data_IF_292715845581
#
_entry.id   IF_292715845581
#
_cell.length_a   1.000
_cell.length_b   1.000
_cell.length_c   1.000
_cell.angle_alpha   90.00
_cell.angle_beta   90.00
_cell.angle_gamma   90.00
#
_symmetry.space_group_name_H-M   'P 1'
#
loop_
_entity.id
_entity.type
_entity.pdbx_description
1 polymer ?
#
# COMPACT_ATOMS: atom_id res chain seq x y z
N UNK A 1 16.90 24.41 14.23
CA UNK A 1 17.53 23.28 13.15
C UNK A 1 17.63 22.46 13.08
N UNK A 2 17.99 21.55 14.30
CA UNK A 2 18.34 20.33 14.63
C UNK A 2 16.76 19.90 14.67
N UNK A 3 15.83 20.28 14.97
CA UNK A 3 14.35 19.91 15.44
C UNK A 3 13.54 19.64 14.14
N UNK A 4 13.83 20.71 13.20
CA UNK A 4 13.01 20.02 11.78
C UNK A 4 14.32 19.41 10.82
N UNK A 5 15.48 19.00 10.78
CA UNK A 5 16.10 18.06 10.54
C UNK A 5 15.94 16.53 10.70
N UNK A 6 15.66 16.35 12.41
CA UNK A 6 15.10 15.26 12.62
C UNK A 6 14.01 15.14 12.37
N UNK A 7 12.97 15.98 12.45
CA UNK A 7 11.46 15.66 11.52
C UNK A 7 11.31 15.32 10.52
N UNK A 8 12.37 15.79 9.69
CA UNK A 8 12.13 15.51 8.26
C UNK A 8 12.80 14.46 7.63
N UNK A 9 13.95 13.46 8.48
CA UNK A 9 14.20 12.74 8.40
C UNK A 9 13.74 11.35 8.67
N UNK A 10 13.01 11.46 10.12
CA UNK A 10 11.79 10.92 10.58
C UNK A 10 10.38 10.72 9.67
N UNK A 11 10.19 11.51 8.72
CA UNK A 11 9.26 11.10 7.98
C UNK A 11 9.78 10.66 6.78
N UNK A 12 10.72 10.89 6.36
CA UNK A 12 11.67 9.92 4.60
C UNK A 12 11.83 8.93 5.86
N UNK A 13 12.35 8.45 6.50
CA UNK A 13 12.39 6.79 6.95
C UNK A 13 10.98 6.28 7.47
N UNK A 14 9.97 7.18 7.65
CA UNK A 14 8.94 6.20 7.48
C UNK A 14 8.11 6.47 6.15
N UNK A 15 8.36 7.22 5.37
CA UNK A 15 7.61 6.52 4.08
C UNK A 15 8.33 5.85 3.37
N UNK A 16 9.97 5.62 4.10
CA UNK A 16 10.90 4.47 3.23
C UNK A 16 9.88 3.02 3.79
N UNK A 17 10.08 3.38 4.75
CA UNK A 17 9.52 2.03 5.91
C UNK A 17 7.78 1.68 5.20
N UNK A 18 7.00 2.20 4.55
CA UNK A 18 5.69 2.15 4.11
C UNK A 18 5.98 1.62 2.98
N UNK A 19 6.65 1.96 2.06
CA UNK A 19 7.20 1.58 0.59
C UNK A 19 7.84 0.07 0.73
N UNK A 20 8.52 -0.31 2.08
CA UNK A 20 9.37 -1.30 2.07
C UNK A 20 8.45 -2.47 2.60
N UNK A 21 7.19 -2.25 3.20
CA UNK A 21 6.16 -3.05 4.03
C UNK A 21 5.48 -3.70 2.52
N UNK A 22 4.94 -2.61 1.82
CA UNK A 22 4.14 -3.35 0.49
C UNK A 22 5.39 -3.70 -0.92
N UNK A 23 6.01 -2.81 -0.99
CA UNK A 23 7.06 -2.70 -2.75
C UNK A 23 8.26 -3.08 -1.95
N UNK A 24 8.85 -3.48 -1.29
CA UNK A 24 10.43 -3.47 -0.67
C UNK A 24 10.94 -5.22 -1.28
N UNK A 25 12.01 -4.85 -2.03
CA UNK A 25 12.74 -6.19 -2.36
C UNK A 25 13.89 -6.40 -1.78
N UNK A 26 14.02 -7.95 -1.10
CA UNK A 26 14.62 -8.11 -0.42
C UNK A 26 16.73 -8.12 -0.65
N UNK A 27 16.84 -8.00 -2.20
CA UNK A 27 17.65 -7.87 -3.17
C UNK A 27 18.28 -6.67 -3.03
N UNK A 28 17.50 -5.58 -2.53
CA UNK A 28 17.66 -4.09 -2.65
C UNK A 28 18.23 -3.62 -1.14
N UNK A 29 19.50 -3.34 -1.30
CA UNK A 29 20.31 -2.75 0.03
C UNK A 29 19.92 -1.96 0.82
N UNK A 30 19.22 -2.06 2.55
CA UNK A 30 18.54 -1.02 3.03
C UNK A 30 17.13 -1.32 2.81
N UNK A 31 16.69 -2.52 2.28
CA UNK A 31 14.93 -2.87 2.38
C UNK A 31 14.83 -4.31 2.76
N UNK A 32 13.58 -4.87 3.55
CA UNK A 32 13.26 -6.13 3.21
C UNK A 32 12.54 -6.63 2.07
N UNK A 33 11.89 -7.82 2.00
CA UNK A 33 11.19 -8.33 1.22
C UNK A 33 9.88 -8.00 1.75
N UNK A 34 8.83 -7.17 0.81
CA UNK A 34 7.71 -6.52 1.55
C UNK A 34 6.18 -7.55 0.93
N UNK A 35 5.21 -7.24 1.10
CA UNK A 35 4.08 -8.16 1.36
C UNK A 35 4.06 -8.95 -0.52
N UNK A 36 4.27 -7.23 -1.42
CA UNK A 36 4.02 -8.00 -3.00
C UNK A 36 5.01 -9.32 -3.48
N UNK A 37 6.24 -9.24 -2.75
CA UNK A 37 7.18 -9.85 -3.23
C UNK A 37 7.11 -11.54 -2.69
N UNK A 38 6.99 -11.31 -1.43
CA UNK A 38 6.51 -12.73 -0.84
C UNK A 38 5.02 -13.56 -1.37
N UNK A 39 4.55 -12.31 -1.43
CA UNK A 39 2.90 -12.92 -2.13
C UNK A 39 3.52 -13.74 -3.26
N UNK A 40 4.11 -12.78 -4.82
CA UNK A 40 4.28 -13.21 -5.50
C UNK A 40 5.32 -14.85 -5.96
N UNK A 41 6.07 -14.89 -4.92
CA UNK A 41 6.88 -15.87 -4.62
C UNK A 41 5.85 -17.48 -4.07
N UNK A 42 4.59 -17.22 -3.87
CA UNK A 42 4.09 -18.04 -2.82
C UNK A 42 2.72 -18.63 -4.00
N UNK A 43 3.03 -19.81 -4.35
CA UNK A 43 2.16 -20.53 -5.22
C UNK A 43 0.30 -20.50 -4.71
N UNK A 44 0.45 -20.58 -3.57
CA UNK A 44 -0.77 -20.95 -2.64
C UNK A 44 -1.87 -19.68 -2.50
N UNK A 45 -1.11 -17.84 -2.76
CA UNK A 45 -1.55 -17.19 -2.90
C UNK A 45 -2.36 -16.85 -4.46
N UNK A 46 -3.45 -16.28 -4.21
CA UNK A 46 -4.50 -16.20 -5.65
C UNK A 46 -4.09 -15.25 -6.51
N UNK A 47 -3.27 -15.57 -7.57
CA UNK A 47 -3.04 -14.39 -8.49
C UNK A 47 -4.20 -13.78 -9.13
N UNK A 48 -4.39 -12.43 -9.38
CA UNK A 48 -5.69 -12.38 -10.36
C UNK A 48 -4.58 -11.12 -11.52
N UNK A 49 -4.39 -11.55 -12.46
CA UNK A 49 -3.48 -11.54 -13.86
C UNK A 49 -3.83 -9.23 -13.89
N UNK A 50 -3.28 -8.17 -14.01
CA UNK A 50 -2.82 -7.41 -14.46
C UNK A 50 -3.38 -6.59 -15.70
N UNK A 51 -4.19 -5.88 -15.76
CA UNK A 51 -5.12 -6.12 -17.16
C UNK A 51 -3.87 -5.06 -17.75
N UNK A 52 -3.60 -5.28 -18.88
CA UNK A 52 -2.49 -4.88 -19.45
C UNK A 52 -2.78 -2.66 -20.15
N UNK A 53 -2.09 -2.21 -19.65
CA UNK A 53 -1.88 -0.91 -19.84
C UNK A 53 -2.79 0.09 -18.62
N UNK A 54 -2.78 -0.79 -17.91
CA UNK A 54 -3.10 -0.43 -15.77
C UNK A 54 -4.39 -0.01 -15.56
N UNK A 55 -4.53 0.13 -14.58
CA UNK A 55 -5.58 0.80 -13.97
C UNK A 55 -6.05 1.68 -14.05
N UNK A 56 -8.09 1.85 -14.30
CA UNK A 56 -8.11 3.77 -15.16
C UNK A 56 -9.41 3.56 -14.73
N UNK A 57 -9.92 4.95 -14.44
CA UNK A 57 -11.56 5.15 -14.25
C UNK A 57 -12.28 4.41 -14.85
N UNK A 58 -12.48 4.03 -16.24
CA UNK A 58 -12.81 3.25 -17.63
C UNK A 58 -12.77 2.14 -16.66
N UNK A 59 -11.65 1.21 -16.04
CA UNK A 59 -11.49 -0.67 -15.96
C UNK A 59 -11.66 -0.62 -14.24
N UNK A 60 -11.35 0.14 -13.66
CA UNK A 60 -10.94 0.11 -12.41
C UNK A 60 -12.22 -1.30 -11.60
N UNK A 61 -13.74 -0.48 -11.86
CA UNK A 61 -14.56 -1.00 -11.25
C UNK A 61 -14.44 -2.90 -11.75
N UNK A 62 -14.38 -3.23 -13.04
CA UNK A 62 -14.35 -4.56 -13.30
C UNK A 62 -12.72 -5.09 -12.76
N UNK A 63 -11.62 -4.52 -12.54
CA UNK A 63 -10.74 -4.97 -11.82
C UNK A 63 -10.89 -5.20 -10.56
N UNK A 64 -11.70 -4.27 -9.69
CA UNK A 64 -11.58 -4.35 -8.10
C UNK A 64 -13.11 -5.62 -8.13
N UNK A 65 -13.70 -5.74 -8.92
CA UNK A 65 -14.55 -6.83 -9.17
C UNK A 65 -13.76 -8.49 -9.47
N UNK A 66 -13.17 -8.59 -10.15
CA UNK A 66 -11.87 -9.32 -10.33
C UNK A 66 -11.40 -10.18 -9.26
N UNK A 67 -10.76 -8.71 -8.57
CA UNK A 67 -10.37 -9.25 -6.71
C UNK A 67 -11.35 -9.69 -6.02
N UNK A 68 -12.58 -9.29 -5.98
CA UNK A 68 -13.41 -9.89 -5.09
C UNK A 68 -13.95 -10.62 -5.52
N UNK A 69 -14.25 -11.15 -6.54
CA UNK A 69 -14.71 -12.41 -7.34
C UNK A 69 -13.58 -13.74 -6.94
N UNK A 70 -12.42 -13.55 -6.56
CA UNK A 70 -10.92 -13.88 -6.20
C UNK A 70 -11.27 -13.91 -5.12
N UNK A 71 -11.87 -13.62 -4.13
CA UNK A 71 -12.09 -13.51 -2.45
C UNK A 71 -12.58 -15.41 -2.45
N UNK A 72 -11.99 -16.24 -1.34
CA UNK A 72 -12.92 -17.37 -1.06
C UNK A 72 -14.62 -16.62 -0.24
N UNK A 73 -15.47 -17.77 -0.90
CA UNK A 73 -16.94 -17.30 -0.24
C UNK A 73 -16.53 -17.31 1.02
N UNK A 74 -16.08 -18.19 2.32
CA UNK A 74 -16.25 -18.36 3.42
C UNK A 74 -15.46 -16.77 4.28
N UNK A 75 -14.46 -15.83 3.13
CA UNK A 75 -14.02 -14.98 4.09
C UNK A 75 -14.70 -13.53 3.25
N UNK A 76 -15.35 -13.68 2.13
CA UNK A 76 -16.34 -12.61 1.62
C UNK A 76 -16.73 -11.75 2.72
N UNK A 77 -17.83 -12.16 3.63
CA UNK A 77 -18.30 -11.66 4.75
C UNK A 77 -17.57 -11.35 6.09
N UNK A 78 -16.23 -11.79 6.26
CA UNK A 78 -15.45 -11.40 7.36
C UNK A 78 -15.48 -9.90 7.24
N UNK A 79 -15.68 -9.32 8.60
CA UNK A 79 -15.56 -8.09 9.27
C UNK A 79 -14.06 -7.45 9.25
N UNK A 80 -12.70 -8.24 8.74
CA UNK A 80 -11.63 -7.94 8.78
C UNK A 80 -10.74 -7.68 7.09
N UNK A 81 -12.05 -8.30 6.11
CA UNK A 81 -11.27 -8.89 5.27
C UNK A 81 -11.36 -6.82 4.63
N UNK A 82 -10.28 -6.67 4.13
CA UNK A 82 -9.99 -5.30 3.41
C UNK A 82 -8.97 -5.25 2.36
N UNK A 83 -9.57 -4.89 1.18
CA UNK A 83 -8.76 -4.62 -0.19
C UNK A 83 -7.72 -3.52 0.35
N UNK A 84 -6.27 -4.04 0.39
CA UNK A 84 -5.42 -2.66 -0.23
C UNK A 84 -5.27 -2.35 -1.08
N UNK A 85 -5.12 -1.15 -1.65
CA UNK A 85 -5.01 -0.50 -2.86
C UNK A 85 -4.20 0.78 -3.14
N UNK A 86 -2.87 0.55 -4.54
CA UNK A 86 -2.36 1.24 -4.52
C UNK A 86 -3.43 2.67 -4.91
N UNK A 87 -2.40 3.98 -4.70
CA UNK A 87 -2.81 5.50 -4.66
C UNK A 87 -3.30 5.68 -6.05
N UNK A 88 -3.02 5.23 -7.21
CA UNK A 88 -3.47 5.47 -8.25
C UNK A 88 -4.55 4.58 -8.50
N UNK A 89 -4.70 3.67 -8.19
CA UNK A 89 -6.49 2.57 -7.91
C UNK A 89 -7.29 3.60 -7.48
N UNK A 90 -7.32 3.63 -6.42
CA UNK A 90 -7.43 4.22 -5.54
C UNK A 90 -8.32 5.85 -6.02
N UNK A 91 -7.60 6.76 -7.08
CA UNK A 91 -8.05 7.80 -7.52
C UNK A 91 -8.61 7.52 -8.35
N UNK A 92 -8.22 6.00 -9.51
CA UNK A 92 -9.33 5.95 -10.47
C UNK A 92 -10.48 5.64 -10.14
N UNK A 93 -10.53 4.91 -9.19
CA UNK A 93 -12.01 4.63 -8.40
C UNK A 93 -13.03 5.34 -8.19
N UNK A 94 -12.48 6.72 -7.04
CA UNK A 94 -13.22 7.69 -6.95
C UNK A 94 -13.58 8.21 -8.67
N UNK A 95 -12.74 8.81 -9.15
CA UNK A 95 -13.02 9.04 -10.58
C UNK A 95 -14.39 8.69 -11.00
N UNK A 96 -14.14 7.40 -11.29
CA UNK A 96 -14.79 6.03 -11.62
C UNK A 96 -16.53 6.24 -11.13
N UNK A 97 -16.31 6.63 -9.75
CA UNK A 97 -17.58 7.01 -8.85
C UNK A 97 -18.19 8.04 -9.25
N UNK A 98 -17.30 8.94 -9.86
CA UNK A 98 -17.74 10.84 -10.48
C UNK A 98 -18.38 10.77 -11.38
N UNK A 99 -18.28 9.57 -12.36
CA UNK A 99 -18.45 9.34 -13.79
C UNK A 99 -17.90 9.88 -15.00
N UNK A 100 -16.80 10.52 -14.68
CA UNK A 100 -15.44 11.16 -15.57
C UNK A 100 -15.12 10.37 -16.93
N UNK A 101 -15.68 8.87 -16.19
CA UNK A 101 -15.14 7.88 -17.27
C UNK A 101 -16.06 7.50 -18.34
N UNK A 102 -17.13 8.08 -17.82
CA UNK A 102 -18.23 8.06 -18.91
C UNK A 102 -18.34 8.49 -20.43
N UNK A 103 -18.07 7.95 -21.37
CA UNK A 103 -18.42 8.71 -22.47
C UNK A 103 -19.93 9.47 -22.46
N UNK A 104 -19.45 10.62 -23.03
CA UNK A 104 -20.78 11.46 -23.18
C UNK A 104 -22.13 11.02 -23.66
N UNK A 105 -22.17 9.77 -24.36
CA UNK A 105 -23.50 9.27 -24.78
C UNK A 105 -24.07 8.01 -24.08
N UNK A 106 -24.03 7.96 -22.82
CA UNK A 106 -24.61 7.17 -21.94
C UNK A 106 -25.08 8.37 -20.67
N UNK A 107 -26.24 8.74 -20.90
CA UNK A 107 -26.78 9.45 -19.34
C UNK A 107 -27.44 8.47 -18.39
N UNK A 108 -27.12 7.29 -18.32
CA UNK A 108 -26.52 6.16 -17.43
C UNK A 108 -25.69 6.65 -16.33
N UNK A 109 -26.28 7.02 -15.29
CA UNK A 109 -25.40 6.94 -14.02
C UNK A 109 -23.87 8.33 -13.71
N UNK A 110 -24.46 9.20 -14.86
CA UNK A 110 -23.58 10.36 -14.69
C UNK A 110 -24.14 11.51 -13.16
N UNK A 111 -23.90 10.59 -11.69
CA UNK A 111 -23.91 11.29 -11.00
C UNK A 111 -22.54 12.24 -10.54
N UNK A 112 -22.84 13.17 -11.05
CA UNK A 112 -21.57 14.32 -10.86
C UNK A 112 -21.28 14.46 -9.27
N UNK A 113 -22.17 13.76 -8.70
CA UNK A 113 -22.02 13.99 -7.27
C UNK A 113 -20.72 13.02 -6.95
N UNK A 114 -20.77 12.47 -7.09
CA UNK A 114 -19.76 11.27 -7.16
C UNK A 114 -18.26 11.52 -6.16
N UNK A 115 -17.74 12.23 -6.88
CA UNK A 115 -16.29 13.46 -6.75
C UNK A 115 -16.41 14.59 -5.64
N UNK A 116 -17.71 14.51 -5.83
CA UNK A 116 -17.84 16.39 -5.05
C UNK A 116 -18.35 15.56 -3.48
N UNK A 117 -18.77 14.53 -3.37
CA UNK A 117 -19.51 13.96 -2.14
C UNK A 117 -18.27 12.95 -1.34
N UNK A 118 -17.30 12.92 -2.10
CA UNK A 118 -15.94 12.36 -1.42
C UNK A 118 -15.41 13.11 -0.35
N UNK A 119 -15.42 13.15 0.75
CA UNK A 119 -15.35 13.87 1.96
C UNK A 119 -13.92 13.28 2.93
N UNK A 120 -12.97 12.15 1.91
CA UNK A 120 -12.24 11.44 2.62
C UNK A 120 -12.80 10.29 3.77
N UNK A 121 -14.02 10.05 3.73
CA UNK A 121 -14.46 8.72 4.21
C UNK A 121 -14.17 7.30 3.79
N UNK A 122 -14.15 6.57 4.50
CA UNK A 122 -13.83 5.01 3.94
C UNK A 122 -14.30 4.58 2.98
N UNK A 123 -13.69 4.22 1.81
CA UNK A 123 -14.38 3.96 0.62
C UNK A 123 -14.48 2.42 0.65
N UNK A 124 -15.39 1.70 0.09
CA UNK A 124 -15.84 0.52 0.20
C UNK A 124 -16.21 -0.01 -1.63
N UNK A 125 -16.34 -1.20 -1.71
CA UNK A 125 -16.38 -1.94 -3.03
C UNK A 125 -17.31 -3.08 -2.53
N UNK A 126 -18.34 -3.28 -3.09
CA UNK A 126 -19.41 -4.22 -2.87
C UNK A 126 -19.27 -4.96 -1.34
N UNK A 127 -19.51 -4.40 -0.38
CA UNK A 127 -19.06 -4.36 0.87
C UNK A 127 -17.69 -4.39 1.81
N UNK A 128 -17.02 -4.92 0.76
CA UNK A 128 -15.70 -4.70 1.28
C UNK A 128 -14.88 -3.25 1.43
N UNK A 129 -14.59 -3.29 2.90
CA UNK A 129 -13.48 -2.31 3.00
C UNK A 129 -12.46 -1.81 2.04
N UNK A 130 -12.29 -0.52 1.70
CA UNK A 130 -10.66 -0.12 1.16
C UNK A 130 -10.10 0.48 1.71
N UNK A 131 -8.77 0.34 1.65
CA UNK A 131 -7.80 0.84 2.45
C UNK A 131 -6.80 1.48 1.35
N UNK A 132 -6.01 2.37 1.69
CA UNK A 132 -5.22 2.99 0.57
C UNK A 132 -4.01 2.93 0.86
N UNK A 133 -2.83 2.48 0.18
CA UNK A 133 -1.58 1.81 0.62
C UNK A 133 -0.33 2.33 0.29
N UNK A 134 -0.35 3.94 0.74
CA UNK A 134 0.62 4.71 -0.46
C UNK A 134 2.01 4.12 -0.37
N UNK A 135 2.41 2.86 0.30
CA UNK A 135 3.89 2.20 -0.28
C UNK A 135 3.85 1.53 -1.43
N UNK A 136 2.82 0.99 -1.74
CA UNK A 136 2.21 0.05 -2.77
C UNK A 136 2.56 0.28 -3.90
N UNK A 137 2.61 -0.45 -5.06
CA UNK A 137 3.81 -0.28 -6.50
C UNK A 137 2.19 0.32 -7.27
N UNK A 138 1.82 1.10 -8.31
CA UNK A 138 0.93 1.43 -8.96
C UNK A 138 0.30 0.25 -9.56
N UNK A 139 -0.86 0.46 -9.73
CA UNK A 139 -1.54 -1.19 -10.24
C UNK A 139 -1.80 -2.29 -9.58
N UNK A 140 -1.17 -2.28 -8.15
CA UNK A 140 -1.56 -3.25 -7.47
C UNK A 140 -2.19 -3.49 -6.47
N UNK A 141 -3.46 -4.03 -6.27
CA UNK A 141 -3.99 -4.25 -5.00
C UNK A 141 -4.17 -5.82 -4.67
N UNK A 142 -4.23 -5.57 -2.57
CA UNK A 142 -3.95 -6.96 -2.54
C UNK A 142 -5.57 -7.23 -1.60
N UNK A 143 -6.47 -8.08 -1.58
CA UNK A 143 -7.27 -8.77 -0.96
C UNK A 143 -7.05 -9.63 0.23
N UNK A 144 -6.86 -8.76 1.66
CA UNK A 144 -6.37 -9.76 3.22
C UNK A 144 -7.28 -9.94 4.44
N UNK A 145 -7.31 -10.32 5.24
CA UNK A 145 -7.43 -10.31 6.79
C UNK A 145 -6.65 -9.58 6.93
N UNK A 146 -7.13 -8.30 7.74
CA UNK A 146 -6.11 -7.38 8.75
C UNK A 146 -5.13 -8.65 9.91
N UNK A 147 -5.85 -9.24 10.58
CA UNK A 147 -5.57 -10.44 11.36
C UNK A 147 -4.61 -11.29 10.21
N UNK A 148 -4.42 -11.56 9.21
CA UNK A 148 -3.34 -12.50 8.67
C UNK A 148 -2.04 -11.67 8.24
N UNK A 149 -1.81 -10.42 8.24
CA UNK A 149 -0.84 -10.09 7.79
C UNK A 149 -0.09 -9.19 9.16
N UNK A 150 1.08 -9.46 8.96
CA UNK A 150 1.80 -9.10 10.54
C UNK A 150 3.29 -8.27 9.72
N UNK A 151 3.44 -7.52 11.02
CA UNK A 151 4.41 -6.26 10.97
C UNK A 151 5.77 -7.24 11.68
N UNK A 152 7.02 -7.30 12.11
CA UNK A 152 7.89 -7.57 12.74
C UNK A 152 8.73 -6.96 13.08
N UNK A 153 9.19 -6.26 14.33
CA UNK A 153 9.95 -5.63 14.66
C UNK A 153 11.29 -6.16 15.21
N UNK A 154 12.63 -5.31 15.49
CA UNK A 154 13.38 -6.20 16.54
C UNK A 154 13.11 -5.29 18.02
N UNK A 155 13.90 -4.80 18.64
CA UNK A 155 13.93 -4.16 19.81
C UNK A 155 13.24 -2.53 19.43
N UNK A 156 12.13 -2.57 20.51
CA UNK A 156 11.31 -0.96 20.10
C UNK A 156 12.49 0.11 20.49
N UNK A 157 12.81 -0.48 21.43
CA UNK A 157 14.35 0.65 22.02
C UNK A 157 15.16 1.81 20.75
N UNK A 158 15.58 0.51 19.62
CA UNK A 158 16.29 1.10 18.59
C UNK A 158 15.63 1.50 17.55
N UNK A 159 13.92 1.61 17.40
CA UNK A 159 13.19 2.25 16.67
C UNK A 159 13.59 4.37 17.01
N UNK A 160 13.64 4.45 18.28
CA UNK A 160 13.68 5.54 18.94
C UNK A 160 15.23 5.91 18.50
N UNK A 161 16.52 5.56 18.41
CA UNK A 161 18.13 5.79 18.79
C UNK A 161 17.93 6.42 17.29
N UNK A 162 17.99 8.06 17.55
CA UNK A 162 18.62 8.44 16.39
C UNK A 162 20.16 9.13 16.91
N UNK A 163 21.15 9.27 15.95
CA UNK A 163 22.37 9.38 16.37
C UNK A 163 22.90 11.03 15.24
N UNK A 164 23.07 11.98 15.58
CA UNK A 164 23.52 12.99 15.02
C UNK A 164 25.15 13.07 15.13
N UNK A 165 25.37 13.16 14.27
CA UNK A 165 27.11 12.96 14.33
C UNK A 165 27.33 14.19 13.51
N UNK A 166 28.29 15.35 13.96
CA UNK A 166 28.92 16.17 13.33
C UNK A 166 30.01 15.42 12.80
N UNK A 167 30.17 15.52 11.49
CA UNK A 167 31.48 15.38 10.89
C UNK A 167 33.39 16.26 11.06
N UNK A 168 32.75 17.42 11.47
CA UNK A 168 34.02 17.85 11.75
C UNK A 168 34.72 17.55 12.58
N UNK A 169 34.92 16.55 13.80
CA UNK A 169 35.53 16.19 14.38
C UNK A 169 35.92 14.51 14.09
N UNK A 170 35.70 14.47 12.93
CA UNK A 170 35.89 12.99 11.88
C UNK A 170 36.72 13.33 10.90
N UNK A 171 36.30 14.19 9.95
CA UNK A 171 36.82 14.09 8.25
C UNK A 171 37.44 15.75 8.37
N UNK A 172 37.02 16.65 9.44
CA UNK A 172 37.41 18.14 9.04
C UNK A 172 36.16 18.69 8.50
N UNK A 173 35.11 17.94 7.59
CA UNK A 173 33.76 18.37 6.93
C UNK A 173 32.93 19.05 7.66
N UNK A 174 32.15 19.93 6.88
CA UNK A 174 31.20 20.47 7.76
C UNK A 174 29.70 20.12 7.40
N UNK A 175 29.73 18.91 7.41
CA UNK A 175 28.85 17.87 7.13
C UNK A 175 28.53 17.31 8.41
N UNK A 176 26.69 17.01 8.84
CA UNK A 176 26.16 16.26 9.46
C UNK A 176 25.49 14.92 8.91
N UNK A 177 25.86 13.74 9.90
CA UNK A 177 25.48 12.60 9.64
C UNK A 177 24.44 12.07 10.54
N UNK A 178 23.14 11.97 10.05
CA UNK A 178 22.04 11.66 10.94
C UNK A 178 22.13 9.97 10.53
N UNK A 179 22.13 8.93 11.71
CA UNK A 179 22.18 7.62 11.71
C UNK A 179 21.33 7.48 12.90
N UNK A 180 20.17 6.01 11.98
CA UNK A 180 19.19 5.52 12.65
C UNK A 180 19.12 3.88 11.94
N UNK A 181 19.06 3.35 13.11
CA UNK A 181 19.16 1.51 12.96
C UNK A 181 18.18 1.17 13.29
N UNK A 182 17.20 0.34 12.65
CA UNK A 182 15.91 -0.50 13.46
C UNK A 182 16.23 -2.12 12.27
N UNK A 183 15.81 -3.17 13.18
CA UNK A 183 14.87 -4.23 11.81
C UNK A 183 13.66 -4.19 11.63
N UNK A 184 13.26 -4.80 10.65
CA UNK A 184 12.07 -4.64 9.99
C UNK A 184 11.84 -5.86 9.21
N UNK A 185 10.20 -5.94 9.47
CA UNK A 185 10.17 -7.31 8.64
C UNK A 185 8.04 -7.16 8.57
N UNK A 186 7.84 -7.99 7.37
CA UNK A 186 6.49 -8.59 6.92
C UNK A 186 6.76 -9.79 7.24
N UNK A 187 5.00 -10.26 7.00
CA UNK A 187 4.80 -11.85 7.25
C UNK A 187 3.39 -12.09 7.26
N UNK A 188 2.99 -12.93 6.43
CA UNK A 188 1.62 -13.35 6.25
C UNK A 188 1.33 -14.92 7.16
N UNK A 189 0.15 -15.25 7.72
CA UNK A 189 -0.03 -16.59 8.18
C UNK A 189 -0.60 -17.70 7.04
N UNK A 190 -1.72 -17.56 6.25
CA UNK A 190 -2.13 -18.21 5.05
C UNK A 190 -2.31 -17.46 3.61
N UNK A 191 -1.74 -18.20 2.87
CA UNK A 191 -1.62 -17.70 1.55
C UNK A 191 -3.00 -17.78 1.02
N UNK A 192 -3.12 -18.76 1.37
CA UNK A 192 -4.35 -19.01 0.40
C UNK A 192 -6.02 -18.35 0.38
N UNK A 193 -6.03 -17.50 1.45
CA UNK A 193 -7.09 -16.62 2.40
C UNK A 193 -6.57 -15.02 1.38
N UNK A 194 -5.18 -15.10 0.81
CA UNK A 194 -5.07 -13.56 0.35
C UNK A 194 -4.98 -13.62 -1.15
N UNK A 195 -5.54 -12.78 -1.60
CA UNK A 195 -5.61 -12.23 -3.38
C UNK A 195 -4.57 -11.31 -3.64
N UNK A 196 -3.60 -11.72 -4.46
CA UNK A 196 -2.65 -10.59 -5.10
C UNK A 196 -3.13 -10.45 -6.44
N UNK A 197 -3.37 -8.87 -6.87
CA UNK A 197 -3.43 -8.16 -8.29
C UNK A 197 -2.23 -7.50 -8.45
N UNK A 198 -1.18 -8.05 -9.78
CA UNK A 198 -0.12 -7.71 -9.71
C UNK A 198 0.07 -7.81 -11.58
#
# INVERSE_FOLDING_TARGET
>A
FSDFLIAHVASKVAQRTEQSIWSGAAATNGQFGGFAELMLADADVVDVAAVGGGVNAGNVIAQLGAVVDAISSNLYSSEDMTIYVSQNVARAYVRALGGFSVAATSNAGTNDSGTQWFSGQSLTFDGVSLAVANGMSDNTMVAAEKSNLYFGTGLLSDQNEVKVIDMADIDGSQNVRVVMRFTAGVQYGIGSDIVLYS
#
